data_IF_593571328472
#
_entry.id   IF_593571328472
#
_cell.length_a   1.000
_cell.length_b   1.000
_cell.length_c   1.000
_cell.angle_alpha   90.00
_cell.angle_beta   90.00
_cell.angle_gamma   90.00
#
_symmetry.space_group_name_H-M   'P 1'
#
loop_
_entity.id
_entity.type
_entity.pdbx_description
1 polymer ?
#
# COMPACT_ATOMS: atom_id res chain seq x y z
N UNK A 1 2.19 10.70 -45.18
CA UNK A 1 1.50 9.84 -44.16
C UNK A 1 2.88 8.67 -43.39
N UNK A 2 2.49 9.28 -41.86
CA UNK A 2 3.50 8.04 -40.99
C UNK A 2 2.91 8.62 -39.60
N UNK A 3 1.67 7.84 -39.06
CA UNK A 3 0.96 8.43 -37.97
C UNK A 3 2.19 7.86 -36.78
N UNK A 4 2.75 8.68 -35.89
CA UNK A 4 3.78 8.48 -34.85
C UNK A 4 2.68 8.67 -33.64
N UNK A 5 2.83 7.46 -33.12
CA UNK A 5 1.73 7.21 -31.58
C UNK A 5 2.41 7.93 -30.70
N UNK A 6 2.04 9.23 -29.88
CA UNK A 6 2.43 10.02 -29.07
C UNK A 6 2.51 9.01 -27.76
N UNK A 7 2.17 7.83 -27.52
CA UNK A 7 2.39 7.14 -25.85
C UNK A 7 3.84 6.02 -25.92
N UNK A 8 4.46 6.30 -26.87
CA UNK A 8 5.54 5.62 -26.74
C UNK A 8 6.98 5.86 -26.08
N UNK A 9 7.14 7.43 -26.13
CA UNK A 9 8.42 8.15 -26.29
C UNK A 9 8.91 8.30 -24.66
N UNK A 10 8.10 8.22 -24.07
CA UNK A 10 8.09 8.76 -22.46
C UNK A 10 8.67 7.63 -21.39
N UNK A 11 8.76 6.12 -21.93
CA UNK A 11 9.15 4.74 -21.77
C UNK A 11 10.45 4.70 -21.79
N UNK A 12 11.10 5.44 -23.03
CA UNK A 12 12.32 5.03 -23.61
C UNK A 12 13.15 5.80 -23.22
N UNK A 13 13.20 6.99 -22.45
CA UNK A 13 14.19 7.69 -21.83
C UNK A 13 14.81 6.97 -20.48
N UNK A 14 14.17 5.88 -19.81
CA UNK A 14 14.67 5.09 -18.53
C UNK A 14 15.56 3.81 -19.71
N UNK A 15 16.91 4.30 -19.97
CA UNK A 15 17.68 3.15 -20.45
C UNK A 15 18.15 2.48 -18.94
N UNK A 16 17.18 1.50 -18.29
CA UNK A 16 18.09 0.22 -17.34
C UNK A 16 19.26 0.07 -18.13
N UNK A 17 20.14 0.45 -17.89
CA UNK A 17 21.55 0.29 -18.45
C UNK A 17 21.79 -1.61 -18.06
N UNK A 18 21.24 -2.35 -18.46
CA UNK A 18 21.58 -3.51 -18.68
C UNK A 18 23.15 -3.94 -18.99
N UNK A 19 23.78 -3.45 -17.79
CA UNK A 19 25.65 -3.86 -17.25
C UNK A 19 25.33 -4.81 -16.35
N UNK A 20 25.90 -5.61 -16.35
CA UNK A 20 26.87 -6.15 -14.45
C UNK A 20 27.13 -5.31 -14.02
N UNK A 21 26.09 -4.99 -12.79
CA UNK A 21 26.40 -4.32 -11.77
C UNK A 21 28.04 -4.98 -11.72
N UNK A 22 29.28 -3.97 -11.64
CA UNK A 22 30.46 -4.49 -11.21
C UNK A 22 30.96 -3.24 -10.33
N UNK A 23 30.82 -3.83 -8.33
CA UNK A 23 31.18 -3.19 -7.62
C UNK A 23 32.60 -2.40 -7.89
N UNK A 24 32.81 -1.40 -7.41
CA UNK A 24 34.02 -0.92 -6.82
C UNK A 24 35.04 -1.63 -6.39
N UNK A 25 36.17 -2.21 -6.15
CA UNK A 25 37.42 -2.38 -5.71
C UNK A 25 37.43 -1.75 -4.47
N UNK A 26 36.60 -0.72 -4.10
CA UNK A 26 36.63 -0.43 -3.00
C UNK A 26 35.88 -0.55 -1.75
N UNK A 27 34.68 -1.33 -1.71
CA UNK A 27 34.24 -2.04 -1.05
C UNK A 27 35.01 -3.02 -0.04
N UNK A 28 35.68 -2.66 0.77
CA UNK A 28 35.76 -4.00 1.34
C UNK A 28 35.29 -3.89 2.58
N UNK A 29 33.78 -4.40 2.60
CA UNK A 29 32.74 -5.39 3.77
C UNK A 29 31.52 -5.00 2.83
N UNK A 30 31.22 -5.99 2.34
CA UNK A 30 29.98 -6.15 1.45
C UNK A 30 28.69 -4.59 2.20
N UNK A 31 27.98 -4.31 1.69
CA UNK A 31 27.00 -2.91 2.05
C UNK A 31 25.84 -4.53 2.59
N UNK A 32 25.80 -5.20 1.59
CA UNK A 32 25.16 -6.14 2.24
C UNK A 32 25.26 -7.48 3.12
N UNK A 33 26.12 -7.34 4.10
CA UNK A 33 26.26 -8.46 4.82
C UNK A 33 24.88 -8.64 5.91
N UNK A 34 24.60 -7.24 6.26
CA UNK A 34 23.68 -7.35 7.33
C UNK A 34 22.35 -8.24 6.52
N UNK A 35 22.21 -7.98 5.32
CA UNK A 35 20.81 -8.06 4.08
C UNK A 35 21.28 -9.78 3.86
N UNK A 36 22.48 -10.47 3.91
CA UNK A 36 22.62 -11.70 3.77
C UNK A 36 22.09 -11.97 5.19
N UNK A 37 22.57 -12.02 6.61
CA UNK A 37 22.23 -12.64 7.75
C UNK A 37 20.94 -12.71 7.58
N UNK A 38 20.30 -11.25 7.56
CA UNK A 38 18.55 -11.31 7.53
C UNK A 38 17.94 -12.37 6.62
N UNK A 39 18.53 -12.23 5.33
CA UNK A 39 17.80 -13.24 4.61
C UNK A 39 18.22 -14.51 5.15
N UNK A 40 19.01 -15.02 5.55
CA UNK A 40 19.54 -16.37 6.50
C UNK A 40 18.80 -16.96 7.39
N UNK A 41 18.69 -15.70 8.12
CA UNK A 41 17.28 -15.68 9.31
C UNK A 41 16.12 -16.02 8.86
N UNK A 42 15.82 -15.10 7.94
CA UNK A 42 14.65 -15.45 7.14
C UNK A 42 14.62 -16.83 6.40
N UNK A 43 15.26 -17.61 6.10
CA UNK A 43 15.19 -18.97 5.59
C UNK A 43 15.43 -19.82 6.55
N UNK A 44 15.88 -19.76 7.80
CA UNK A 44 15.55 -20.54 8.98
C UNK A 44 14.05 -20.46 9.33
N UNK A 45 13.78 -19.26 10.07
CA UNK A 45 12.50 -19.34 9.63
C UNK A 45 11.43 -19.19 9.21
N UNK A 46 11.78 -19.63 7.74
CA UNK A 46 10.62 -19.93 6.56
C UNK A 46 10.47 -21.92 6.62
N UNK A 47 11.87 -22.33 7.27
CA UNK A 47 12.02 -23.63 7.20
C UNK A 47 11.13 -24.25 8.95
N UNK A 48 11.85 -23.18 9.24
CA UNK A 48 10.72 -23.70 10.86
C UNK A 48 9.50 -23.69 10.94
N UNK A 49 8.86 -22.95 9.94
CA UNK A 49 7.45 -22.54 9.80
C UNK A 49 6.78 -23.53 8.88
N UNK A 50 7.67 -23.92 7.78
CA UNK A 50 7.27 -24.91 6.92
C UNK A 50 7.01 -26.43 8.20
N UNK A 51 7.53 -26.57 8.85
CA UNK A 51 7.11 -28.08 10.17
C UNK A 51 5.88 -27.42 10.67
N UNK A 52 4.82 -26.75 10.91
CA UNK A 52 4.47 -26.05 11.44
C UNK A 52 3.10 -26.01 10.79
N UNK A 53 3.06 -24.79 9.67
CA UNK A 53 1.83 -24.88 8.84
C UNK A 53 2.57 -25.04 7.33
N UNK A 54 1.64 -25.89 6.91
CA UNK A 54 1.74 -26.26 5.53
C UNK A 54 1.53 -25.27 4.59
N UNK A 55 2.64 -24.79 4.34
CA UNK A 55 2.83 -23.91 2.93
C UNK A 55 1.94 -24.08 1.87
N UNK A 56 2.06 -24.57 1.26
CA UNK A 56 0.73 -25.47 0.31
C UNK A 56 -0.69 -24.72 0.28
N UNK A 57 -1.13 -25.52 1.97
CA UNK A 57 -2.26 -24.62 2.38
C UNK A 57 -2.24 -23.62 2.31
N UNK A 58 -1.24 -22.69 2.63
CA UNK A 58 -1.67 -20.96 3.08
C UNK A 58 -1.32 -20.01 1.64
N UNK A 59 -0.73 -20.79 0.92
CA UNK A 59 -0.75 -20.64 -0.50
C UNK A 59 -2.24 -20.71 -1.48
N UNK A 60 -2.72 -22.51 -1.22
CA UNK A 60 -4.24 -22.28 -1.84
C UNK A 60 -5.13 -21.42 -1.01
N UNK A 61 -5.04 -21.07 -0.02
CA UNK A 61 -6.26 -20.50 0.98
C UNK A 61 -5.62 -18.60 0.41
N UNK A 62 -4.76 -18.05 0.47
CA UNK A 62 -4.27 -17.06 -0.30
C UNK A 62 -4.57 -16.86 -1.39
N UNK A 63 -4.58 -17.72 -2.84
CA UNK A 63 -5.40 -17.54 -3.91
C UNK A 63 -6.74 -17.86 -3.91
N UNK A 64 -7.14 -18.77 -3.00
CA UNK A 64 -8.98 -18.59 -2.68
C UNK A 64 -9.47 -17.17 -2.35
N UNK A 65 -8.71 -16.44 -1.19
CA UNK A 65 -9.32 -15.41 -1.06
C UNK A 65 -8.65 -14.33 -1.87
N UNK A 66 -8.02 -14.74 -2.49
CA UNK A 66 -7.73 -13.43 -3.77
C UNK A 66 -8.77 -13.25 -4.66
N UNK A 67 -9.51 -14.56 -5.18
CA UNK A 67 -10.06 -15.01 -6.21
C UNK A 67 -11.94 -14.21 -5.60
N UNK A 68 -11.88 -14.74 -4.47
CA UNK A 68 -12.96 -13.89 -3.75
C UNK A 68 -13.12 -12.79 -3.88
N UNK A 69 -11.98 -12.23 -3.05
CA UNK A 69 -11.65 -10.40 -3.18
C UNK A 69 -11.86 -9.88 -4.05
N UNK A 70 -11.68 -10.08 -5.65
CA UNK A 70 -11.41 -9.78 -6.48
C UNK A 70 -12.94 -9.76 -7.23
N UNK A 71 -13.28 -11.07 -7.12
CA UNK A 71 -14.93 -11.16 -7.47
C UNK A 71 -16.08 -10.54 -7.10
N UNK A 72 -15.64 -10.93 -5.60
CA UNK A 72 -16.97 -10.52 -4.87
C UNK A 72 -16.81 -9.01 -4.16
N UNK A 73 -15.68 -9.14 -4.01
CA UNK A 73 -15.42 -7.39 -3.13
C UNK A 73 -15.49 -6.50 -3.90
N UNK A 74 -14.33 -6.34 -4.57
CA UNK A 74 -14.10 -5.80 -5.95
C UNK A 74 -15.02 -5.32 -6.67
N UNK A 75 -15.44 -6.71 -7.23
CA UNK A 75 -16.88 -6.95 -8.30
C UNK A 75 -15.86 -6.61 -9.89
N UNK A 76 -13.98 -6.98 -9.85
CA UNK A 76 -13.58 -7.28 -11.36
C UNK A 76 -14.16 -8.47 -11.31
N UNK A 77 -14.07 -8.29 -13.13
CA UNK A 77 -14.04 -9.28 -14.30
C UNK A 77 -12.96 -9.36 -14.04
N UNK A 78 -11.95 -10.27 -13.55
CA UNK A 78 -10.93 -10.59 -14.05
C UNK A 78 -10.32 -11.02 -15.34
N UNK A 79 -9.35 -10.44 -16.01
CA UNK A 79 -9.00 -10.76 -17.16
C UNK A 79 -8.64 -12.18 -17.30
N UNK A 80 -7.94 -13.26 -18.52
CA UNK A 80 -7.21 -14.04 -18.40
C UNK A 80 -6.39 -14.26 -17.98
N UNK A 81 -5.19 -12.98 -18.10
CA UNK A 81 -4.25 -12.58 -17.19
C UNK A 81 -4.27 -12.29 -15.30
N UNK A 82 -5.44 -11.95 -15.09
CA UNK A 82 -5.23 -11.70 -13.53
C UNK A 82 -5.89 -13.24 -12.93
N UNK A 83 -6.58 -14.13 -13.96
CA UNK A 83 -7.01 -15.29 -13.29
C UNK A 83 -5.83 -15.96 -12.85
N UNK A 84 -5.00 -15.63 -13.64
CA UNK A 84 -4.08 -16.77 -13.88
C UNK A 84 -2.54 -16.50 -13.11
N UNK A 85 -2.94 -15.26 -12.70
CA UNK A 85 -1.78 -14.55 -11.64
C UNK A 85 -2.21 -14.84 -9.99
N UNK A 86 -3.94 -15.11 -10.05
CA UNK A 86 -4.69 -15.52 -9.23
C UNK A 86 -4.10 -17.23 -8.97
N UNK A 87 -4.38 -18.01 -9.96
CA UNK A 87 -4.06 -19.22 -9.81
C UNK A 87 -2.47 -19.73 -9.51
N UNK A 88 -1.79 -18.63 -9.88
CA UNK A 88 -0.43 -18.70 -9.88
C UNK A 88 0.23 -18.45 -8.28
N UNK A 89 -0.74 -18.50 -7.39
CA UNK A 89 -0.35 -17.47 -6.03
C UNK A 89 -0.53 -18.97 -5.35
N UNK A 90 -1.37 -20.04 -6.10
CA UNK A 90 -1.85 -21.38 -5.19
C UNK A 90 -0.33 -22.04 -5.15
N UNK A 91 0.62 -21.42 -6.39
CA UNK A 91 2.03 -22.27 -6.41
C UNK A 91 3.14 -21.89 -5.33
N UNK A 92 3.50 -22.59 -4.83
CA UNK A 92 4.77 -22.02 -3.53
C UNK A 92 6.01 -21.77 -4.17
N UNK A 93 6.12 -22.33 -5.79
CA UNK A 93 7.54 -21.91 -6.32
C UNK A 93 7.35 -20.09 -7.29
N UNK A 94 6.03 -19.86 -7.59
CA UNK A 94 6.04 -18.50 -7.55
C UNK A 94 6.41 -17.54 -6.63
N UNK A 95 7.57 -16.87 -6.76
CA UNK A 95 8.39 -15.59 -6.19
C UNK A 95 7.01 -14.76 -6.20
N UNK A 96 6.67 -14.32 -4.76
CA UNK A 96 5.90 -12.76 -4.59
C UNK A 96 7.19 -11.87 -4.10
N UNK A 97 6.95 -10.33 -4.62
CA UNK A 97 7.72 -9.14 -4.75
C UNK A 97 6.86 -8.44 -3.86
N UNK A 98 6.76 -8.71 -2.35
CA UNK A 98 5.82 -7.95 -1.33
C UNK A 98 5.93 -6.34 -1.33
N UNK A 99 5.16 -5.99 -1.83
CA UNK A 99 5.59 -4.11 -1.02
C UNK A 99 3.81 -3.86 -0.07
N UNK A 100 3.94 -3.22 0.63
CA UNK A 100 3.07 -2.81 1.66
C UNK A 100 2.85 -1.21 2.19
N UNK A 101 1.45 -0.61 1.72
CA UNK A 101 1.59 0.50 1.88
C UNK A 101 0.10 0.82 2.82
N UNK A 102 -0.19 2.22 3.41
CA UNK A 102 -1.12 2.42 4.08
C UNK A 102 -2.55 2.53 3.55
N UNK A 103 -2.63 2.31 2.31
CA UNK A 103 -3.97 2.76 1.73
C UNK A 103 -4.42 3.69 1.28
N UNK A 104 -3.71 5.11 -0.05
CA UNK A 104 -3.59 5.88 0.08
C UNK A 104 -4.20 6.24 -1.25
N UNK A 105 -4.52 7.32 -2.09
CA UNK A 105 -5.54 7.24 -3.02
C UNK A 105 -4.07 7.84 -3.97
N UNK A 106 -3.64 7.38 -5.15
CA UNK A 106 -2.82 7.09 -5.89
C UNK A 106 -2.38 8.75 -6.03
N UNK A 107 -0.70 8.98 -5.60
CA UNK A 107 0.08 9.50 -5.88
C UNK A 107 1.38 8.82 -6.09
N UNK A 108 2.61 9.53 -6.92
CA UNK A 108 3.73 9.83 -7.42
C UNK A 108 4.07 8.89 -6.49
N UNK A 109 4.87 9.24 -5.41
CA UNK A 109 5.78 7.43 -4.27
C UNK A 109 4.89 6.68 -4.23
N UNK A 110 3.87 6.48 -4.31
CA UNK A 110 3.18 4.98 -4.33
C UNK A 110 3.50 4.21 -5.42
N UNK A 111 2.67 4.73 -6.44
CA UNK A 111 2.87 4.40 -7.90
C UNK A 111 4.19 4.17 -8.08
N UNK A 112 5.10 4.65 -8.06
CA UNK A 112 6.86 4.59 -8.30
C UNK A 112 6.90 3.41 -7.74
N UNK A 113 6.49 3.19 -6.33
CA UNK A 113 6.98 1.88 -5.29
C UNK A 113 6.44 0.69 -6.30
N UNK A 114 4.95 1.08 -6.71
CA UNK A 114 4.33 -0.90 -7.18
C UNK A 114 5.63 -0.91 -8.50
N UNK A 115 5.37 0.13 -9.46
CA UNK A 115 6.55 0.34 -10.50
C UNK A 115 7.68 -0.32 -10.43
N UNK A 116 8.47 0.14 -9.88
CA UNK A 116 9.89 -0.68 -9.09
C UNK A 116 9.47 -2.04 -8.67
N UNK A 117 8.60 -2.78 -7.69
CA UNK A 117 8.82 -4.01 -7.43
C UNK A 117 8.57 -4.68 -8.47
N UNK A 118 7.60 -4.13 -9.32
CA UNK A 118 6.91 -5.14 -10.91
C UNK A 118 7.54 -5.20 -11.68
N UNK A 119 9.10 -4.27 -11.64
CA UNK A 119 10.01 -4.12 -12.71
C UNK A 119 11.00 -5.15 -12.30
N UNK A 120 11.21 -5.32 -10.91
CA UNK A 120 11.78 -6.31 -10.21
C UNK A 120 11.00 -7.60 -10.11
N UNK A 121 9.71 -7.82 -10.40
CA UNK A 121 8.77 -9.37 -10.17
C UNK A 121 9.29 -9.77 -12.12
N UNK A 122 9.47 -8.68 -13.29
CA UNK A 122 9.40 -9.01 -14.48
C UNK A 122 10.86 -9.63 -14.84
N UNK A 123 11.52 -9.91 -13.42
CA UNK A 123 13.13 -10.13 -14.03
C UNK A 123 12.92 -12.13 -13.90
N UNK A 124 11.99 -12.25 -13.35
CA UNK A 124 11.43 -13.95 -13.16
C UNK A 124 10.17 -13.88 -13.69
N UNK A 125 9.97 -15.02 -14.82
CA UNK A 125 8.61 -15.25 -15.12
C UNK A 125 7.73 -15.54 -14.31
N UNK A 126 8.42 -17.00 -13.23
CA UNK A 126 7.47 -17.30 -12.38
C UNK A 126 7.58 -15.85 -10.98
N UNK A 127 7.65 -14.64 -11.15
CA UNK A 127 7.65 -13.87 -10.21
C UNK A 127 6.21 -12.89 -9.86
N UNK A 128 5.70 -12.54 -9.08
CA UNK A 128 3.95 -11.46 -9.39
C UNK A 128 4.72 -10.68 -8.41
N UNK A 129 3.70 -9.78 -8.80
CA UNK A 129 4.07 -8.26 -7.59
C UNK A 129 2.54 -8.33 -6.67
N UNK A 130 2.88 -8.46 -5.33
CA UNK A 130 1.59 -8.58 -4.39
C UNK A 130 1.80 -7.17 -3.69
N UNK A 131 0.85 -6.03 -4.09
CA UNK A 131 0.86 -4.85 -3.59
C UNK A 131 -0.53 -5.06 -2.16
N UNK A 132 0.15 -4.60 -1.27
CA UNK A 132 -0.63 -4.85 0.27
C UNK A 132 -0.93 -3.57 0.53
N UNK A 133 -2.53 -3.52 0.75
CA UNK A 133 -3.29 -2.08 1.05
C UNK A 133 -3.81 -2.02 2.35
N UNK A 134 -3.56 -0.97 3.18
CA UNK A 134 -3.85 -0.88 4.72
C UNK A 134 -4.88 -0.38 4.90
N UNK A 135 -6.14 -0.93 4.37
CA UNK A 135 -7.64 -0.81 4.67
C UNK A 135 -7.94 -0.71 6.70
N UNK A 136 -6.98 -1.13 7.01
CA UNK A 136 -7.37 -0.95 8.71
C UNK A 136 -6.55 0.30 9.16
N UNK A 137 -6.33 1.05 8.19
CA UNK A 137 -5.71 2.42 9.01
C UNK A 137 -7.29 3.48 9.20
N UNK A 138 -7.13 4.42 10.03
CA UNK A 138 -8.00 5.62 10.34
C UNK A 138 -7.36 6.53 9.70
N UNK A 139 -8.37 7.46 9.20
CA UNK A 139 -8.26 9.00 9.08
C UNK A 139 -7.46 9.76 10.07
N UNK A 140 -7.49 9.23 11.58
CA UNK A 140 -6.59 9.78 12.08
C UNK A 140 -5.21 9.42 12.28
N UNK A 141 -4.66 7.82 11.99
CA UNK A 141 -4.11 7.68 11.68
C UNK A 141 -3.04 7.60 10.68
N UNK A 142 -3.52 7.77 10.07
CA UNK A 142 -2.89 8.63 8.67
C UNK A 142 -4.11 9.54 7.58
N UNK A 143 -3.99 10.75 8.22
CA UNK A 143 -4.68 11.62 7.18
C UNK A 143 -4.51 11.54 5.70
N UNK A 144 -3.25 11.91 5.40
CA UNK A 144 -2.39 11.36 4.28
C UNK A 144 -2.99 10.46 3.08
N UNK A 145 -3.17 9.58 3.46
CA UNK A 145 -3.96 8.67 2.96
C UNK A 145 -5.43 9.30 1.85
N UNK A 146 -5.75 9.80 2.44
CA UNK A 146 -7.24 11.00 1.64
C UNK A 146 -6.61 11.90 0.98
N UNK A 147 -4.94 12.09 1.11
CA UNK A 147 -4.86 13.50 -0.07
C UNK A 147 -4.49 12.91 -1.45
N UNK A 148 -5.28 14.10 -2.39
CA UNK A 148 -4.76 13.45 -3.57
C UNK A 148 -3.64 14.04 -4.54
N UNK A 149 -2.84 13.28 -5.04
CA UNK A 149 -1.61 13.44 -5.36
C UNK A 149 -1.37 14.34 -6.43
N UNK A 150 -1.36 15.54 -6.07
CA UNK A 150 -1.43 16.87 -6.91
C UNK A 150 -0.20 17.50 -6.45
N UNK A 151 0.98 17.86 -6.84
CA UNK A 151 2.20 18.52 -6.66
C UNK A 151 1.45 20.33 -6.55
N UNK A 152 2.06 20.99 -5.82
CA UNK A 152 1.80 22.71 -5.49
C UNK A 152 3.58 23.19 -6.24
N UNK A 153 3.19 24.30 -6.97
CA UNK A 153 3.88 25.42 -7.11
C UNK A 153 5.95 24.61 -7.33
N UNK A 154 6.10 24.11 -7.64
CA UNK A 154 7.91 23.23 -7.81
C UNK A 154 8.09 22.47 -6.27
N UNK A 155 6.98 23.02 -5.35
CA UNK A 155 7.72 22.56 -3.46
C UNK A 155 7.31 21.41 -3.27
N UNK A 156 7.49 20.58 -2.13
CA UNK A 156 7.61 19.13 -1.84
C UNK A 156 5.96 19.07 -1.49
N UNK A 157 5.59 17.75 -1.62
CA UNK A 157 4.32 17.49 -1.22
C UNK A 157 3.73 18.22 -0.03
N UNK A 158 4.54 17.53 0.69
CA UNK A 158 5.19 18.17 2.42
C UNK A 158 4.55 19.50 3.08
N UNK A 159 5.10 20.43 2.31
CA UNK A 159 4.89 21.56 2.58
C UNK A 159 3.36 22.56 2.16
N UNK A 160 2.30 21.20 1.69
CA UNK A 160 1.05 21.87 0.75
C UNK A 160 0.15 22.13 2.45
N UNK A 161 -0.39 23.06 2.86
CA UNK A 161 -1.19 23.50 4.04
C UNK A 161 -2.73 22.63 3.85
N UNK A 162 -3.46 22.63 2.51
CA UNK A 162 -4.72 22.40 2.22
C UNK A 162 -4.43 21.53 1.33
N UNK A 163 -3.72 20.51 1.14
CA UNK A 163 -4.35 19.15 -0.13
C UNK A 163 -5.77 18.99 -0.67
N UNK A 164 -6.09 18.36 -2.01
CA UNK A 164 -7.47 18.27 -2.43
C UNK A 164 -7.31 16.74 -1.60
N UNK A 165 -8.26 16.94 -0.89
CA UNK A 165 -8.67 15.07 -0.30
C UNK A 165 -10.00 14.97 0.14
N UNK A 166 -10.06 13.26 0.21
CA UNK A 166 -11.35 12.96 0.54
C UNK A 166 -11.40 13.28 1.76
N UNK A 167 -12.83 13.51 2.26
CA UNK A 167 -13.14 14.07 3.51
C UNK A 167 -14.28 12.91 4.36
N UNK A 168 -13.21 12.47 5.36
CA UNK A 168 -13.90 11.83 6.09
C UNK A 168 -14.15 12.48 8.02
N UNK A 169 -15.83 13.10 7.76
CA UNK A 169 -15.83 13.25 9.12
C UNK A 169 -15.08 13.23 10.00
N UNK A 170 -15.07 13.95 10.80
CA UNK A 170 -14.62 14.30 12.53
C UNK A 170 -14.55 13.10 13.52
N UNK A 171 -16.55 12.93 13.14
CA UNK A 171 -17.02 11.73 14.13
C UNK A 171 -16.58 10.28 13.55
N UNK A 172 -16.09 10.40 12.52
CA UNK A 172 -15.63 8.82 11.61
C UNK A 172 -13.94 8.84 11.68
N UNK A 173 -13.16 9.85 12.49
CA UNK A 173 -11.84 9.71 12.24
C UNK A 173 -11.18 8.72 12.86
N UNK A 174 -11.68 8.09 13.54
CA UNK A 174 -11.07 7.00 13.95
C UNK A 174 -11.55 5.41 13.73
N UNK A 175 -13.00 5.38 12.80
CA UNK A 175 -13.10 4.15 11.80
C UNK A 175 -12.17 3.49 10.79
N UNK A 176 -11.73 2.70 10.53
CA UNK A 176 -11.09 2.01 9.96
C UNK A 176 -11.47 2.11 8.42
N UNK A 177 -10.76 2.67 7.26
CA UNK A 177 -11.11 2.75 5.88
C UNK A 177 -12.21 1.21 5.76
N UNK A 178 -12.00 0.00 6.44
CA UNK A 178 -12.57 -0.89 5.91
C UNK A 178 -14.20 -0.50 6.66
N UNK A 179 -14.23 -0.08 7.27
CA UNK A 179 -15.39 0.27 7.74
C UNK A 179 -16.65 1.22 7.70
N UNK A 180 -16.04 2.16 6.91
CA UNK A 180 -16.08 3.76 6.41
C UNK A 180 -16.98 3.19 5.06
N UNK A 181 -18.12 3.73 4.57
CA UNK A 181 -18.29 3.91 3.30
C UNK A 181 -17.56 4.83 2.16
N UNK A 182 -17.55 4.06 1.38
CA UNK A 182 -17.18 4.94 0.01
C UNK A 182 -17.33 6.38 -0.14
N UNK A 183 -16.45 7.11 -0.66
CA UNK A 183 -16.96 8.53 -1.18
C UNK A 183 -18.48 8.51 -1.92
N UNK A 184 -18.71 9.48 -1.40
CA UNK A 184 -20.22 9.89 -2.30
C UNK A 184 -19.57 10.49 -3.39
N UNK A 185 -20.98 10.62 -4.74
CA UNK A 185 -20.60 11.51 -5.77
C UNK A 185 -20.74 12.92 -5.42
N UNK A 186 -21.33 13.42 -4.30
CA UNK A 186 -21.06 14.97 -4.39
C UNK A 186 -19.53 14.85 -3.57
N UNK A 187 -18.91 14.02 -3.08
CA UNK A 187 -17.75 14.15 -2.26
C UNK A 187 -16.62 13.71 -3.08
N UNK A 188 -16.80 13.14 -4.73
CA UNK A 188 -15.96 13.00 -5.48
C UNK A 188 -16.11 14.22 -6.43
N UNK A 189 -17.39 14.79 -6.81
CA UNK A 189 -17.30 16.23 -7.10
C UNK A 189 -16.73 17.58 -6.54
N UNK A 190 -16.99 17.03 -4.92
CA UNK A 190 -16.44 18.58 -4.49
C UNK A 190 -14.28 18.30 -4.33
N UNK A 191 -14.20 16.91 -4.41
CA UNK A 191 -12.79 16.88 -4.64
C UNK A 191 -11.99 17.32 -6.22
N UNK A 192 -12.58 16.65 -7.02
CA UNK A 192 -12.84 17.35 -8.73
C UNK A 192 -12.39 18.60 -8.74
N UNK A 193 -13.53 19.50 -8.01
CA UNK A 193 -13.09 20.87 -7.83
C UNK A 193 -12.14 21.33 -7.14
N UNK A 194 -12.07 20.92 -6.24
CA UNK A 194 -10.76 21.13 -4.78
C UNK A 194 -9.37 21.02 -6.06
N UNK A 195 -9.22 20.14 -7.17
CA UNK A 195 -8.00 19.76 -8.21
C UNK A 195 -8.06 20.84 -8.90
N UNK A 196 -9.12 21.38 -9.56
CA UNK A 196 -9.29 22.21 -10.79
C UNK A 196 -9.06 23.50 -10.51
N UNK A 197 -9.21 24.17 -8.85
CA UNK A 197 -8.85 25.06 -8.07
C UNK A 197 -7.34 25.12 -8.08
N UNK A 198 -6.68 23.66 -7.43
CA UNK A 198 -5.32 23.70 -7.51
C UNK A 198 -4.48 23.77 -8.36
N UNK A 199 -5.28 23.33 -10.23
CA UNK A 199 -4.44 23.56 -11.13
C UNK A 199 -4.11 24.74 -11.71
N UNK A 200 -5.57 25.61 -11.60
CA UNK A 200 -5.38 27.03 -12.21
C UNK A 200 -4.70 27.45 -11.23
N UNK A 201 -4.40 27.60 -9.81
CA UNK A 201 -3.43 28.37 -8.92
C UNK A 201 -1.84 27.66 -9.59
N UNK A 202 -1.77 26.71 -9.75
CA UNK A 202 -0.27 26.30 -9.81
C UNK A 202 -0.04 27.28 -11.24
N UNK A 203 -0.81 26.64 -12.39
CA UNK A 203 -0.44 27.32 -13.88
C UNK A 203 -0.45 28.82 -13.42
N UNK A 204 -1.08 29.28 -12.89
CA UNK A 204 -0.95 31.02 -12.33
C UNK A 204 0.47 31.50 -11.91
N UNK A 205 0.91 30.52 -10.91
CA UNK A 205 2.24 30.57 -10.51
C UNK A 205 3.61 30.56 -11.59
N UNK A 206 3.29 29.06 -12.39
CA UNK A 206 4.31 28.83 -13.50
C UNK A 206 4.42 30.48 -13.77
N UNK A 207 3.36 30.90 -14.90
CA UNK A 207 2.83 31.38 -15.86
C UNK A 207 3.61 33.23 -14.97
N UNK A 208 3.59 33.50 -13.68
CA UNK A 208 3.83 34.30 -12.67
C UNK A 208 5.63 34.30 -12.84
N UNK A 209 6.27 33.20 -12.65
CA UNK A 209 7.04 32.51 -12.24
C UNK A 209 8.42 33.04 -13.86
N UNK A 210 7.31 33.30 -14.91
CA UNK A 210 7.92 33.07 -16.40
C UNK A 210 7.84 31.56 -16.85
N UNK A 211 7.63 30.54 -16.24
CA UNK A 211 7.14 29.01 -17.31
C UNK A 211 6.54 29.62 -18.26
N UNK A 212 6.41 28.73 -19.15
CA UNK A 212 5.69 28.38 -20.60
C UNK A 212 4.97 27.54 -20.57
N UNK A 213 3.61 27.17 -20.59
CA UNK A 213 2.63 26.35 -20.81
C UNK A 213 2.26 25.87 -22.11
N UNK A 214 2.34 24.55 -22.49
CA UNK A 214 1.96 24.48 -23.94
C UNK A 214 0.61 24.80 -24.24
N UNK A 215 -0.02 25.28 -25.00
CA UNK A 215 -1.56 25.85 -25.54
C UNK A 215 -2.76 24.45 -25.08
N UNK A 216 -2.38 23.47 -25.02
CA UNK A 216 -3.44 22.33 -24.46
C UNK A 216 -3.22 21.78 -23.25
N UNK A 217 -2.60 22.44 -22.23
CA UNK A 217 -1.57 21.67 -21.27
C UNK A 217 -2.90 21.51 -20.33
N UNK A 218 -3.87 22.84 -19.99
CA UNK A 218 -4.92 22.83 -19.18
C UNK A 218 -5.91 21.50 -19.47
N UNK A 219 -6.44 21.97 -20.70
CA UNK A 219 -7.43 21.08 -21.49
C UNK A 219 -6.99 19.53 -21.30
N UNK A 220 -5.71 19.32 -22.01
CA UNK A 220 -5.16 17.67 -21.40
C UNK A 220 -5.23 17.32 -19.84
N UNK A 221 -4.97 17.99 -18.59
CA UNK A 221 -4.92 18.08 -17.53
C UNK A 221 -6.20 17.86 -17.11
N UNK A 222 -7.71 18.68 -17.97
CA UNK A 222 -8.85 18.56 -17.30
C UNK A 222 -9.31 16.94 -17.99
N UNK A 223 -9.08 16.37 -19.07
CA UNK A 223 -9.26 15.15 -19.97
C UNK A 223 -9.14 14.21 -19.32
N UNK A 224 -7.67 14.14 -18.58
CA UNK A 224 -7.42 13.21 -17.79
C UNK A 224 -7.97 13.14 -16.25
N UNK A 225 -8.27 14.38 -15.75
CA UNK A 225 -9.05 14.46 -14.27
C UNK A 225 -10.46 13.83 -14.77
N UNK A 226 -11.15 13.96 -15.62
CA UNK A 226 -12.27 13.66 -16.09
C UNK A 226 -12.50 11.88 -16.32
N UNK A 227 -11.34 11.26 -16.85
CA UNK A 227 -11.34 9.59 -16.90
C UNK A 227 -10.79 9.39 -15.64
N UNK A 228 -9.80 9.92 -14.70
CA UNK A 228 -9.62 9.20 -13.55
C UNK A 228 -10.97 9.13 -12.23
N UNK A 229 -11.83 10.59 -12.51
CA UNK A 229 -12.71 10.96 -11.32
C UNK A 229 -14.03 9.94 -12.33
N UNK A 230 -14.27 9.24 -13.70
CA UNK A 230 -14.83 8.70 -14.49
C UNK A 230 -15.03 7.03 -13.59
N UNK A 231 -13.22 7.11 -13.34
CA UNK A 231 -12.96 5.59 -12.66
C UNK A 231 -13.77 5.14 -11.19
N UNK A 232 -13.01 6.32 -10.52
CA UNK A 232 -13.29 6.82 -9.12
C UNK A 232 -15.02 6.45 -8.84
N UNK A 233 -15.92 7.47 -9.58
CA UNK A 233 -17.10 6.99 -9.27
C UNK A 233 -17.93 5.96 -9.33
N UNK A 234 -17.70 5.11 -10.67
CA UNK A 234 -17.59 3.20 -11.22
C UNK A 234 -17.16 2.70 -10.13
N UNK A 235 -16.21 2.75 -9.54
CA UNK A 235 -15.18 2.27 -7.98
C UNK A 235 -16.35 2.16 -6.80
N UNK A 236 -16.89 4.15 -6.78
CA UNK A 236 -17.44 3.86 -5.32
C UNK A 236 -18.93 3.18 -5.57
N UNK A 237 -19.48 2.93 -6.62
CA UNK A 237 -20.51 2.31 -6.86
C UNK A 237 -20.53 0.66 -6.80
N UNK A 238 -19.60 0.07 -6.87
CA UNK A 238 -19.12 -1.33 -7.09
C UNK A 238 -18.97 -1.74 -5.80
N UNK A 239 -18.21 -0.99 -5.09
CA UNK A 239 -17.72 -1.91 -3.64
C UNK A 239 -18.58 -1.15 -2.57
N UNK A 240 -18.18 -1.60 -1.19
CA UNK A 240 -19.42 -1.49 -0.23
C UNK A 240 -18.37 -0.70 0.49
N UNK A 241 -17.12 -0.95 1.04
CA UNK A 241 -16.33 -0.06 1.69
C UNK A 241 -15.16 1.17 1.22
N UNK A 242 -14.86 2.37 2.12
CA UNK A 242 -13.67 3.11 1.45
C UNK A 242 -12.64 2.36 1.36
N UNK A 243 -11.99 1.20 2.25
CA UNK A 243 -11.08 0.31 2.37
C UNK A 243 -10.59 -0.12 0.80
N UNK A 244 -11.68 -0.64 0.49
CA UNK A 244 -11.97 -1.99 -0.72
C UNK A 244 -11.93 -0.32 -2.47
N UNK A 245 -12.35 0.65 -1.83
CA UNK A 245 -12.57 2.01 -3.03
C UNK A 245 -11.24 2.03 -2.94
N UNK A 246 -10.05 2.09 -2.09
CA UNK A 246 -9.09 2.57 -2.26
C UNK A 246 -8.02 1.60 -3.09
N UNK A 247 -8.40 0.34 -2.93
CA UNK A 247 -8.01 -0.31 -3.73
C UNK A 247 -8.22 -0.29 -5.03
N UNK A 248 -9.80 -0.40 -5.27
CA UNK A 248 -10.45 -0.67 -6.43
C UNK A 248 -9.73 0.47 -7.56
N UNK A 249 -9.40 1.50 -6.81
CA UNK A 249 -9.22 2.74 -7.92
C UNK A 249 -7.64 2.65 -7.99
N UNK A 250 -6.93 1.74 -7.05
CA UNK A 250 -5.71 1.78 -7.35
C UNK A 250 -5.10 0.61 -8.37
N UNK A 251 -6.33 -0.43 -8.47
CA UNK A 251 -6.25 -1.20 -9.77
C UNK A 251 -6.60 -0.44 -10.79
N UNK A 252 -7.78 -0.35 -11.24
CA UNK A 252 -7.82 0.42 -12.04
C UNK A 252 -7.15 1.04 -12.78
N UNK A 253 -5.90 2.22 -11.82
CA UNK A 253 -4.95 3.23 -12.40
C UNK A 253 -3.84 2.57 -13.31
N UNK A 254 -3.71 1.33 -12.69
CA UNK A 254 -2.34 0.76 -12.81
C UNK A 254 -2.92 -0.26 -14.49
N UNK A 255 -3.96 -0.77 -14.28
CA UNK A 255 -4.53 -1.13 -15.77
C UNK A 255 -4.56 -0.24 -16.52
N UNK A 256 -5.35 0.92 -16.15
CA UNK A 256 -4.90 2.11 -17.37
C UNK A 256 -3.86 2.27 -17.88
N UNK A 257 -2.79 2.48 -16.57
CA UNK A 257 -1.81 2.78 -17.46
C UNK A 257 -0.73 1.57 -17.90
N UNK A 258 -0.69 0.82 -17.45
CA UNK A 258 0.39 -0.61 -18.03
C UNK A 258 -1.12 -1.82 -18.83
N UNK A 259 -1.91 -1.52 -19.39
CA UNK A 259 -2.94 -2.87 -19.23
C UNK A 259 -3.07 -3.76 -19.18
N UNK A 260 -2.46 -4.62 -19.99
CA UNK A 260 -2.47 -6.51 -19.03
C UNK A 260 -1.29 -6.47 -18.64
N UNK A 261 -0.48 -5.49 -18.73
CA UNK A 261 0.66 -6.13 -17.71
C UNK A 261 0.64 -5.77 -16.42
N UNK A 262 -0.35 -5.19 -16.22
CA UNK A 262 -0.71 -5.00 -14.72
C UNK A 262 -1.67 -6.14 -13.82
N UNK A 263 -1.79 -7.23 -15.19
CA UNK A 263 -2.77 -8.54 -14.84
C UNK A 263 -1.77 -8.90 -13.46
N UNK A 264 -0.51 -8.84 -13.49
CA UNK A 264 0.76 -9.52 -12.93
C UNK A 264 1.03 -8.79 -11.34
N UNK A 265 0.18 -7.47 -11.05
CA UNK A 265 0.40 -6.70 -9.87
C UNK A 265 -1.36 -6.98 -8.95
N UNK A 266 -0.94 -8.04 -7.85
CA UNK A 266 -2.36 -8.17 -7.21
C UNK A 266 -2.40 -7.60 -6.60
N UNK A 267 -3.67 -6.14 -6.17
CA UNK A 267 -3.78 -5.87 -4.95
C UNK A 267 -4.30 -6.52 -3.96
N UNK A 268 -4.43 -6.47 -2.97
CA UNK A 268 -4.77 -7.13 -1.26
C UNK A 268 -5.01 -6.19 -0.02
N UNK A 269 -6.21 -6.37 0.79
CA UNK A 269 -6.69 -5.80 1.94
C UNK A 269 -5.08 -6.57 2.79
N UNK A 270 -4.87 -5.74 3.38
CA UNK A 270 -3.63 -5.88 4.54
C UNK A 270 -4.52 -7.08 5.61
N UNK A 271 -5.73 -6.50 6.15
CA UNK A 271 -6.21 -6.34 7.61
C UNK A 271 -6.86 -7.52 7.24
N UNK A 272 -7.33 -8.36 5.90
CA UNK A 272 -8.07 -9.53 5.54
C UNK A 272 -6.69 -10.72 5.79
N UNK A 273 -5.63 -10.49 5.01
CA UNK A 273 -4.50 -11.66 5.17
C UNK A 273 -4.07 -11.58 6.39
N UNK A 274 -3.89 -10.33 7.31
CA UNK A 274 -3.71 -10.70 8.71
C UNK A 274 -4.76 -11.64 9.51
N UNK A 275 -6.18 -11.97 9.07
CA UNK A 275 -7.23 -12.63 8.84
C UNK A 275 -6.35 -14.09 9.12
N UNK A 276 -5.79 -14.25 7.67
CA UNK A 276 -5.78 -15.46 6.87
C UNK A 276 -4.38 -15.61 7.97
N UNK A 277 -3.48 -15.30 8.13
CA UNK A 277 -2.29 -15.73 9.05
C UNK A 277 -2.52 -15.62 10.33
N UNK A 278 -3.86 -15.45 11.01
CA UNK A 278 -3.63 -15.66 12.54
C UNK A 278 -2.97 -16.49 13.03
N UNK A 279 -3.18 -18.06 12.88
CA UNK A 279 -1.88 -18.96 13.95
C UNK A 279 -0.89 -18.79 13.82
N UNK A 280 -0.33 -18.09 12.71
CA UNK A 280 1.42 -17.73 13.04
C UNK A 280 1.75 -16.35 13.90
N UNK A 281 0.40 -15.01 13.58
CA UNK A 281 0.16 -14.63 14.73
C UNK A 281 0.08 -14.78 16.13
N UNK A 282 -0.59 -15.61 16.14
CA UNK A 282 -0.63 -16.33 17.15
C UNK A 282 1.06 -16.83 18.00
N UNK A 283 1.81 -17.87 17.38
CA UNK A 283 3.22 -17.88 17.69
C UNK A 283 3.70 -16.47 17.78
N UNK A 284 3.89 -15.44 17.55
CA UNK A 284 4.11 -14.45 17.39
C UNK A 284 3.91 -13.60 18.83
N UNK A 285 2.71 -13.76 18.82
CA UNK A 285 2.43 -13.53 20.41
C UNK A 285 3.02 -13.77 21.51
N UNK A 286 2.82 -15.15 21.44
CA UNK A 286 3.48 -16.52 22.70
C UNK A 286 5.33 -16.21 22.73
N UNK A 287 6.06 -15.61 22.11
CA UNK A 287 7.41 -15.02 22.00
C UNK A 287 7.58 -13.49 21.88
N UNK A 288 6.14 -12.44 22.39
CA UNK A 288 5.94 -11.68 22.18
C UNK A 288 7.59 -10.78 22.97
N UNK A 289 7.69 -11.65 24.53
CA UNK A 289 9.25 -10.93 25.35
C UNK A 289 10.53 -11.07 24.20
N UNK A 290 10.59 -12.50 23.69
CA UNK A 290 12.21 -12.34 22.69
C UNK A 290 12.19 -11.65 21.24
N UNK A 291 11.03 -11.21 20.49
CA UNK A 291 10.96 -10.08 20.03
C UNK A 291 10.65 -8.63 20.39
N UNK A 292 10.38 -8.85 21.44
CA UNK A 292 11.19 -7.34 21.93
C UNK A 292 12.43 -6.89 22.86
N UNK A 293 12.59 -7.93 22.87
CA UNK A 293 14.32 -8.27 23.27
C UNK A 293 15.49 -8.35 21.86
N UNK A 294 14.73 -8.78 21.19
CA UNK A 294 15.51 -8.79 19.20
C UNK A 294 14.80 -7.04 19.12
N UNK A 295 14.02 -6.44 19.46
CA UNK A 295 14.29 -4.97 18.87
C UNK A 295 14.82 -4.07 19.33
N UNK A 296 14.94 -4.47 21.07
CA UNK A 296 15.32 -3.65 21.52
C UNK A 296 17.36 -3.22 21.42
N UNK A 297 17.71 -4.31 21.45
CA UNK A 297 19.15 -5.52 20.33
C UNK A 297 19.54 -4.13 19.20
N UNK A 298 18.41 -4.72 18.25
CA UNK A 298 18.32 -3.95 16.91
C UNK A 298 18.68 -2.40 17.23
N UNK A 299 17.91 -1.90 18.28
CA UNK A 299 17.37 -0.47 18.30
C UNK A 299 18.91 0.16 18.88
N UNK A 300 19.69 -0.40 19.99
CA UNK A 300 20.92 -0.33 20.54
C UNK A 300 21.94 -0.37 19.74
N UNK A 301 22.11 -1.66 18.97
CA UNK A 301 22.86 -1.33 17.83
C UNK A 301 23.04 -0.15 16.75
N UNK A 302 21.67 0.21 16.41
CA UNK A 302 21.43 1.32 15.35
C UNK A 302 22.01 2.50 16.05
N UNK A 303 21.40 3.08 17.48
CA UNK A 303 22.09 3.84 18.12
C UNK A 303 23.54 4.10 18.16
N UNK A 304 24.18 2.89 18.29
CA UNK A 304 25.67 2.70 18.33
C UNK A 304 26.10 2.99 17.24
N UNK A 305 25.21 2.77 15.86
CA UNK A 305 25.98 3.04 14.58
C UNK A 305 25.51 5.13 14.25
N UNK A 306 25.07 5.92 15.01
CA UNK A 306 24.66 6.87 15.39
C UNK A 306 23.20 6.92 13.99
N UNK A 307 23.00 5.83 13.78
CA UNK A 307 21.64 5.14 12.67
C UNK A 307 19.93 5.99 13.48
N UNK A 308 18.85 6.32 13.17
CA UNK A 308 17.67 6.06 13.68
C UNK A 308 17.45 5.05 13.99
N UNK A 309 16.82 4.64 15.84
CA UNK A 309 16.32 3.73 15.98
C UNK A 309 15.00 3.00 15.88
N UNK A 310 15.31 1.77 15.17
CA UNK A 310 13.37 0.77 15.09
C UNK A 310 12.56 1.55 16.03
N UNK A 311 12.92 1.12 17.41
CA UNK A 311 11.93 1.85 18.42
C UNK A 311 12.52 2.72 19.43
N UNK A 312 11.93 3.87 19.60
CA UNK A 312 12.31 4.63 21.07
C UNK A 312 11.49 5.23 21.90
N UNK A 313 12.12 3.93 23.03
CA UNK A 313 11.75 3.61 24.27
C UNK A 313 10.77 2.22 24.24
N UNK A 314 10.45 1.78 25.72
CA UNK A 314 10.02 0.76 25.90
C UNK A 314 8.39 0.54 25.25
N UNK A 315 8.17 -0.24 24.38
CA UNK A 315 6.40 -0.47 24.58
C UNK A 315 5.78 -1.71 25.39
N UNK A 316 4.44 -1.30 25.37
CA UNK A 316 3.83 -2.19 26.33
C UNK A 316 3.09 -3.21 26.06
N UNK A 317 2.83 -3.42 24.72
CA UNK A 317 2.34 -4.77 24.16
C UNK A 317 2.70 -4.36 22.34
N UNK A 318 2.59 -5.61 21.81
CA UNK A 318 3.25 -6.30 20.67
C UNK A 318 1.37 -6.07 19.62
N UNK A 319 0.63 -5.57 20.24
CA UNK A 319 -0.92 -5.73 19.94
C UNK A 319 -1.98 -4.62 19.62
N UNK A 320 -2.25 -3.98 18.48
CA UNK A 320 -3.57 -3.28 18.70
C UNK A 320 -4.82 -4.07 18.61
N UNK A 321 -5.69 -3.32 19.22
CA UNK A 321 -6.92 -3.54 19.24
C UNK A 321 -7.83 -2.33 19.19
N UNK A 322 -8.93 -2.44 18.05
CA UNK A 322 -9.79 -1.51 17.85
C UNK A 322 -10.74 -1.62 18.81
N UNK A 323 -11.17 -0.52 19.61
CA UNK A 323 -13.22 -0.97 19.95
C UNK A 323 -13.83 -1.17 19.14
N UNK A 324 -14.80 -1.75 19.85
CA UNK A 324 -16.27 -1.97 18.71
C UNK A 324 -17.51 -1.26 18.51
N UNK A 325 -17.26 -0.33 19.87
CA UNK A 325 -18.32 0.88 20.44
C UNK A 325 -17.62 2.33 19.34
N UNK A 326 -16.22 2.44 19.97
CA UNK A 326 -15.30 4.13 19.22
C UNK A 326 -14.52 3.85 17.84
N UNK A 327 -14.39 2.44 18.15
CA UNK A 327 -13.34 2.29 17.04
C UNK A 327 -11.71 2.77 17.18
N UNK A 328 -12.02 3.41 18.30
CA UNK A 328 -10.38 3.77 18.51
C UNK A 328 -9.52 2.84 18.65
N UNK A 329 -8.26 2.45 18.07
CA UNK A 329 -7.15 1.91 18.87
C UNK A 329 -6.70 1.86 19.89
N UNK A 330 -6.12 0.97 21.03
CA UNK A 330 -5.57 0.94 21.84
C UNK A 330 -4.48 0.02 21.65
N UNK A 331 -3.49 -0.16 22.50
CA UNK A 331 -2.40 -1.27 23.00
C UNK A 331 -3.13 -1.93 23.94
N UNK A 332 -3.18 -3.85 23.80
CA UNK A 332 -3.78 -4.45 24.56
C UNK A 332 -2.74 -5.11 25.56
N UNK A 333 -2.01 -5.93 26.38
CA UNK A 333 -1.34 -6.87 26.97
C UNK A 333 -1.76 -7.93 26.57
N UNK A 334 -1.63 -8.73 25.66
CA UNK A 334 -2.59 -10.01 25.24
C UNK A 334 -1.78 -11.69 25.25
N UNK A 335 -2.04 -12.10 25.79
CA UNK A 335 -1.37 -13.60 25.10
C UNK A 335 -2.23 -14.89 24.79
N UNK A 336 -1.70 -15.68 23.92
CA UNK A 336 -2.29 -16.62 23.72
C UNK A 336 -2.69 -17.35 24.36
N UNK A 337 -4.64 -17.71 24.15
CA UNK A 337 -4.87 -18.19 25.59
C UNK A 337 -5.66 -18.31 26.80
N UNK A 338 -5.35 -17.04 26.56
CA UNK A 338 -5.97 -16.07 27.38
C UNK A 338 -7.42 -14.93 26.62
N UNK A 339 -8.48 -14.67 27.81
CA UNK A 339 -9.58 -14.03 27.08
C UNK A 339 -9.09 -12.34 27.65
N UNK A 340 -8.98 -11.80 26.16
CA UNK A 340 -8.86 -10.64 25.99
C UNK A 340 -9.94 -9.46 26.91
N UNK A 341 -9.79 -9.25 28.31
CA UNK A 341 -10.34 -8.57 29.40
C UNK A 341 -9.98 -6.71 28.42
N UNK A 342 -11.46 -6.66 27.49
CA UNK A 342 -10.98 -5.57 26.61
C UNK A 342 -11.94 -4.00 27.62
N UNK A 343 -11.13 -3.26 28.48
CA UNK A 343 -11.94 -1.63 28.81
C UNK A 343 -11.58 -0.48 27.56
N UNK A 344 -12.13 -0.05 27.38
CA UNK A 344 -11.82 1.09 26.28
C UNK A 344 -11.61 2.17 27.29
N UNK A 345 -9.95 2.34 27.16
CA UNK A 345 -9.52 3.47 27.76
C UNK A 345 -10.29 5.18 27.42
N UNK A 346 -10.95 5.28 26.31
CA UNK A 346 -11.29 6.55 25.70
C UNK A 346 -13.25 6.01 25.63
N UNK A 347 -14.12 5.06 25.93
CA UNK A 347 -15.39 5.06 25.67
C UNK A 347 -16.21 4.32 26.87
N UNK A 348 -14.68 3.54 27.64
CA UNK A 348 -15.28 2.75 28.61
C UNK A 348 -16.42 1.36 27.94
N UNK A 349 -16.40 0.96 27.14
CA UNK A 349 -16.76 0.17 26.37
C UNK A 349 -16.26 -0.82 26.92
N UNK A 350 -16.71 -2.22 27.58
CA UNK A 350 -16.40 -3.38 27.63
C UNK A 350 -16.47 -4.37 26.48
N UNK A 351 -15.32 -5.22 26.64
CA UNK A 351 -15.38 -6.05 25.31
C UNK A 351 -14.56 -7.64 25.88
N UNK A 352 -15.26 -8.81 26.18
CA UNK A 352 -15.01 -9.86 26.42
C UNK A 352 -14.71 -11.10 25.25
#
# INVERSE_FOLDING_TARGET
MRKISDTQEWWDQTIMVRGPFRPSKAAAASPFVVEQDAAAKARTYHDAARKVFPFEARRRDLARFAADFYKNRLRIRGTAGTRAAIEALANPDTLLIEMAHDGQLPHLGIVRLVLKADAIARMDRKALTLYLIGNHYTAEMRPENLRFGAPLKGGSPDEVKHPPKVRVGKARSHTPFRWLRPPTSHGLHALRKQIDDFVENNVAHEMKAGGRLRTNAKRRIAVRLDQLFGMMHLAAEEVENLGDWLIRIQHDLFHLMLGHEADRILFLPMADLTDLVRPELTLIAERSKEVDAIKAAVAGSQIAQHGEPYQRGPQSSTFWVHCPSCFRRTRQPWRPGTPVEFVCPTCANRAI
#
